data_IF_597523082476
#
_entry.id   IF_597523082476
#
_cell.length_a   1.000
_cell.length_b   1.000
_cell.length_c   1.000
_cell.angle_alpha   90.00
_cell.angle_beta   90.00
_cell.angle_gamma   90.00
#
_symmetry.space_group_name_H-M   'P 1'
#
loop_
_entity.id
_entity.type
_entity.pdbx_description
1 polymer ?
#
# COMPACT_ATOMS: atom_id res chain seq x y z
N UNK A 1 -22.34 -20.05 -8.64
CA UNK A 1 -21.49 -19.00 -7.17
C UNK A 1 -20.39 -18.03 -7.34
N UNK A 2 -20.09 -16.97 -6.99
CA UNK A 2 -19.40 -16.20 -7.61
C UNK A 2 -18.50 -16.46 -6.32
N UNK A 3 -16.60 -17.00 -6.83
CA UNK A 3 -16.04 -16.37 -5.17
C UNK A 3 -15.65 -15.57 -4.58
N UNK A 4 -16.09 -15.92 -3.13
CA UNK A 4 -16.23 -14.84 -2.51
C UNK A 4 -14.72 -14.56 -2.43
N UNK A 5 -14.56 -13.01 -3.03
CA UNK A 5 -12.97 -12.53 -2.77
C UNK A 5 -12.07 -12.12 -1.79
N UNK A 6 -11.76 -12.88 -1.12
CA UNK A 6 -10.82 -12.96 0.04
C UNK A 6 -9.67 -12.08 0.32
N UNK A 7 -10.00 -10.81 -0.23
CA UNK A 7 -8.65 -9.98 -0.08
C UNK A 7 -9.18 -8.97 0.78
N UNK A 8 -7.94 -8.48 2.00
CA UNK A 8 -7.79 -7.79 2.60
C UNK A 8 -7.40 -6.63 2.19
N UNK A 9 -7.54 -5.23 2.49
CA UNK A 9 -6.81 -3.80 2.34
C UNK A 9 -6.59 -3.69 3.33
N UNK A 10 -5.18 -2.85 3.99
CA UNK A 10 -4.93 -2.73 4.98
C UNK A 10 -3.80 -1.01 4.29
N UNK A 11 -4.72 0.06 4.99
CA UNK A 11 -4.22 1.16 4.68
C UNK A 11 -3.30 1.98 5.85
N UNK A 12 -1.84 2.23 6.05
CA UNK A 12 -0.90 2.31 7.48
C UNK A 12 -1.20 3.82 7.22
N UNK A 13 -1.27 4.34 7.86
CA UNK A 13 -1.44 6.21 8.31
C UNK A 13 -0.47 6.30 9.66
N UNK A 14 -0.07 7.56 10.22
CA UNK A 14 0.60 7.87 10.98
C UNK A 14 -0.13 9.65 11.14
N UNK A 15 0.12 10.06 12.65
CA UNK A 15 -0.35 11.68 12.53
C UNK A 15 0.75 11.96 12.36
N UNK A 16 1.27 11.72 13.20
CA UNK A 16 3.05 12.09 12.93
C UNK A 16 3.65 12.32 11.83
N UNK A 17 3.19 13.42 10.66
CA UNK A 17 4.23 13.13 9.39
C UNK A 17 4.83 14.33 9.51
N UNK A 18 6.48 14.03 9.11
CA UNK A 18 7.63 14.92 9.23
C UNK A 18 7.20 15.90 8.25
N UNK A 19 7.24 16.04 6.97
CA UNK A 19 6.52 17.23 6.15
C UNK A 19 5.39 18.11 5.98
N UNK A 20 4.42 17.02 6.83
CA UNK A 20 3.21 17.79 6.78
C UNK A 20 2.63 17.06 8.01
N UNK A 21 2.73 18.03 9.13
CA UNK A 21 1.98 17.71 10.41
C UNK A 21 0.18 17.30 10.50
N UNK A 22 -0.19 15.74 10.64
CA UNK A 22 -1.77 15.35 10.48
C UNK A 22 -2.04 15.32 9.11
N UNK A 23 -1.03 14.87 7.72
CA UNK A 23 -1.68 15.24 6.36
C UNK A 23 -2.85 13.89 6.36
N UNK A 24 -2.76 13.05 7.11
CA UNK A 24 -3.96 12.36 6.72
C UNK A 24 -4.85 12.87 7.36
N UNK A 25 -5.18 13.81 7.94
CA UNK A 25 -6.35 14.00 8.63
C UNK A 25 -6.66 15.80 7.78
N UNK A 26 -6.01 16.22 6.66
CA UNK A 26 -6.33 17.18 6.01
C UNK A 26 -7.40 17.30 5.36
N UNK A 27 -8.39 18.44 5.00
CA UNK A 27 -9.34 18.07 4.09
C UNK A 27 -9.08 18.31 2.49
N UNK A 28 -9.59 17.39 1.86
CA UNK A 28 -9.74 17.80 0.36
C UNK A 28 -11.11 18.02 0.32
N UNK A 29 -11.55 18.44 -0.50
CA UNK A 29 -13.47 18.93 -0.50
C UNK A 29 -13.92 18.00 0.65
N UNK A 30 -13.94 18.86 2.21
CA UNK A 30 -14.53 18.59 3.11
C UNK A 30 -14.65 16.82 3.77
N UNK A 31 -13.53 16.14 2.94
CA UNK A 31 -13.21 15.30 3.50
C UNK A 31 -11.54 14.77 3.93
N UNK A 32 -11.45 14.37 5.06
CA UNK A 32 -10.10 13.64 5.41
C UNK A 32 -9.21 12.82 4.46
N UNK A 33 -8.17 13.48 3.98
CA UNK A 33 -7.24 12.77 2.91
C UNK A 33 -7.70 11.11 3.07
N UNK A 34 -7.14 10.83 4.21
CA UNK A 34 -7.25 9.38 4.68
C UNK A 34 -7.93 9.21 4.09
N UNK A 35 -9.62 9.32 4.26
CA UNK A 35 -10.93 8.90 3.98
C UNK A 35 -11.00 8.36 2.25
N UNK A 36 -10.40 9.71 1.58
CA UNK A 36 -10.53 9.59 0.09
C UNK A 36 -9.76 7.78 -0.22
N UNK A 37 -8.48 7.73 0.40
CA UNK A 37 -7.90 6.64 0.28
C UNK A 37 -9.20 4.88 0.36
N UNK A 38 -9.45 5.68 1.54
CA UNK A 38 -10.44 4.53 2.17
C UNK A 38 -11.82 3.90 1.63
N UNK A 39 -12.22 4.99 0.61
CA UNK A 39 -13.57 5.00 -0.02
C UNK A 39 -13.13 4.47 -1.20
N UNK A 40 -12.07 5.00 -1.64
CA UNK A 40 -11.08 4.35 -3.40
C UNK A 40 -11.22 2.99 -3.11
N UNK A 41 -10.04 2.49 -2.04
CA UNK A 41 -10.24 1.04 -1.78
C UNK A 41 -11.56 0.46 -2.16
N UNK A 42 -12.38 0.76 -1.01
CA UNK A 42 -13.36 0.04 -1.19
C UNK A 42 -14.45 0.10 -2.56
N UNK A 43 -13.97 0.78 -3.59
CA UNK A 43 -14.55 0.88 -4.70
C UNK A 43 -14.16 -0.71 -5.72
N UNK A 44 -12.22 -0.99 -5.21
CA UNK A 44 -12.11 -2.23 -5.61
C UNK A 44 -12.82 -3.11 -5.47
N UNK A 45 -13.05 -4.29 -7.15
CA UNK A 45 -13.96 -5.10 -7.05
C UNK A 45 -13.76 -6.68 -6.57
N UNK A 46 -12.00 -6.47 -6.05
CA UNK A 46 -11.27 -7.63 -5.37
C UNK A 46 -11.10 -7.16 -4.07
N UNK A 47 -11.56 -6.43 -3.49
CA UNK A 47 -11.65 -5.81 -1.96
C UNK A 47 -13.02 -6.22 -1.30
N UNK A 48 -12.45 -7.35 -0.17
CA UNK A 48 -13.54 -8.14 0.39
C UNK A 48 -14.27 -6.71 1.53
N UNK A 49 -12.93 -6.26 2.29
CA UNK A 49 -12.80 -5.19 3.64
C UNK A 49 -11.53 -5.05 3.48
N UNK A 50 -11.59 -3.24 3.69
CA UNK A 50 -10.27 -2.56 3.97
C UNK A 50 -10.41 -1.61 5.51
N UNK A 51 -9.13 -2.02 6.17
CA UNK A 51 -8.81 -0.96 7.47
C UNK A 51 -8.48 0.08 7.27
N UNK A 52 -8.29 0.77 8.25
CA UNK A 52 -7.21 2.03 8.56
C UNK A 52 -6.56 1.74 9.35
N UNK A 53 -5.30 1.23 9.40
CA UNK A 53 -4.33 1.01 10.79
C UNK A 53 -3.31 1.95 11.01
N UNK A 54 -4.05 2.96 12.48
CA UNK A 54 -2.97 3.98 12.68
C UNK A 54 -2.78 4.13 14.21
N UNK A 55 -1.83 4.90 14.46
CA UNK A 55 -1.60 5.05 15.60
C UNK A 55 -1.88 6.08 16.68
N UNK A 56 -2.90 6.97 16.13
CA UNK A 56 -3.18 8.19 17.25
C UNK A 56 -4.65 8.04 17.31
N UNK A 57 -5.61 8.34 18.32
CA UNK A 57 -6.97 8.52 18.94
C UNK A 57 -7.39 9.24 18.33
N UNK A 58 -6.44 10.59 17.72
CA UNK A 58 -7.47 11.34 16.70
C UNK A 58 -7.41 11.01 15.44
N UNK A 59 -6.66 10.13 14.93
CA UNK A 59 -7.29 9.93 13.24
C UNK A 59 -8.06 8.50 13.85
N UNK A 60 -8.08 8.02 14.91
CA UNK A 60 -9.05 6.68 14.97
C UNK A 60 -10.94 7.43 15.55
N UNK A 61 -10.81 8.36 15.97
CA UNK A 61 -11.88 9.29 16.40
C UNK A 61 -12.70 9.69 14.54
N UNK A 62 -11.57 10.33 14.31
CA UNK A 62 -11.96 11.17 12.95
C UNK A 62 -12.85 10.39 12.09
N UNK A 63 -11.99 9.11 11.37
CA UNK A 63 -12.29 8.24 10.66
C UNK A 63 -13.40 7.52 10.95
N UNK A 64 -13.91 7.49 12.29
CA UNK A 64 -14.79 6.73 12.64
C UNK A 64 -16.06 7.28 12.15
N UNK A 65 -16.14 8.43 12.02
CA UNK A 65 -17.45 9.73 11.89
C UNK A 65 -18.22 9.35 10.60
N UNK A 66 -16.96 8.70 9.67
CA UNK A 66 -16.86 8.64 8.34
C UNK A 66 -17.43 7.15 8.00
N UNK A 67 -18.04 6.33 9.63
CA UNK A 67 -17.89 4.97 8.78
C UNK A 67 -16.83 4.29 8.86
N UNK A 68 -15.67 4.20 8.84
CA UNK A 68 -14.50 3.70 8.36
C UNK A 68 -13.90 2.37 9.78
N UNK A 69 -13.63 1.34 8.84
CA UNK A 69 -13.17 0.34 10.22
C UNK A 69 -11.69 0.72 10.18
N UNK A 70 -11.11 0.54 11.69
CA UNK A 70 -10.12 1.21 12.21
C UNK A 70 -9.47 -0.02 12.87
N UNK A 71 -8.35 -0.21 13.17
CA UNK A 71 -6.91 -1.26 13.89
C UNK A 71 -5.82 -0.19 14.49
N UNK A 72 -5.78 0.12 15.82
CA UNK A 72 -4.98 1.01 16.72
C UNK A 72 -3.69 -0.05 16.52
N UNK A 73 -2.76 0.47 16.37
CA UNK A 73 -1.24 -0.19 16.13
C UNK A 73 0.03 0.89 17.15
N UNK A 74 0.73 -0.19 17.42
CA UNK A 74 2.33 0.55 17.76
C UNK A 74 2.01 2.56 16.98
N UNK A 75 2.91 3.47 18.14
CA UNK A 75 3.43 4.34 17.29
C UNK A 75 4.87 3.94 17.29
N UNK A 76 5.40 3.18 17.30
CA UNK A 76 6.78 3.21 17.26
C UNK A 76 7.48 2.05 16.27
N UNK A 77 6.20 1.81 15.08
CA UNK A 77 6.60 1.28 14.05
C UNK A 77 7.65 2.06 12.91
N UNK A 78 8.61 1.68 12.42
CA UNK A 78 9.50 2.54 11.32
C UNK A 78 8.84 2.91 10.35
N UNK A 79 8.01 1.96 9.50
CA UNK A 79 7.59 1.98 8.19
C UNK A 79 6.05 1.55 8.63
N UNK A 80 5.12 1.76 6.96
CA UNK A 80 3.60 1.23 7.08
C UNK A 80 3.98 -0.25 7.20
N UNK A 81 4.27 -0.95 6.35
CA UNK A 81 4.81 -2.90 6.90
C UNK A 81 4.69 -3.36 7.65
N UNK A 82 5.64 -2.49 8.47
CA UNK A 82 5.40 -3.05 10.18
C UNK A 82 3.91 -2.96 10.64
N UNK A 83 3.71 -1.74 10.22
CA UNK A 83 2.12 -1.32 11.04
C UNK A 83 1.37 -1.87 10.40
N UNK A 84 1.20 -2.71 9.08
CA UNK A 84 -0.38 -3.58 8.28
C UNK A 84 0.47 -5.01 9.25
N UNK A 85 1.62 -5.40 9.60
CA UNK A 85 1.86 -6.63 9.97
C UNK A 85 0.95 -6.69 11.46
N UNK A 86 1.18 -6.11 12.18
CA UNK A 86 0.72 -5.20 13.28
C UNK A 86 -0.90 -5.83 13.40
N UNK A 87 -1.54 -5.03 12.47
CA UNK A 87 -2.88 -5.04 12.02
C UNK A 87 -3.30 -6.30 11.65
N UNK A 88 -2.93 -7.03 10.94
CA UNK A 88 -2.90 -8.54 10.35
C UNK A 88 -3.04 -9.15 11.25
N UNK A 89 -2.16 -9.37 12.33
CA UNK A 89 -1.88 -10.43 13.45
C UNK A 89 -3.68 -10.09 14.66
N UNK A 90 -3.85 -8.40 14.84
CA UNK A 90 -4.32 -8.30 15.88
C UNK A 90 -6.52 -8.85 14.93
N UNK A 91 -6.77 -8.48 13.61
CA UNK A 91 -8.01 -9.33 12.93
C UNK A 91 -7.79 -10.39 13.63
N UNK A 92 -7.02 -11.74 13.76
CA UNK A 92 -6.66 -12.83 13.84
C UNK A 92 -7.49 -13.30 12.20
N UNK A 93 -7.38 -14.68 12.61
CA UNK A 93 -8.20 -15.38 11.33
C UNK A 93 -7.52 -15.71 10.18
N UNK A 94 -6.23 -15.26 10.42
CA UNK A 94 -5.48 -15.10 8.81
C UNK A 94 -5.55 -15.55 7.34
N UNK A 95 -5.75 -17.15 8.06
CA UNK A 95 -6.47 -18.30 7.03
C UNK A 95 -7.78 -17.82 5.97
N UNK A 96 -8.33 -17.18 6.61
CA UNK A 96 -9.49 -16.48 5.75
C UNK A 96 -8.65 -15.62 4.92
N UNK A 97 -8.29 -15.32 4.40
CA UNK A 97 -7.31 -13.99 3.66
C UNK A 97 -6.85 -15.24 2.29
N UNK A 98 -6.76 -14.50 1.02
CA UNK A 98 -5.75 -15.10 -0.07
C UNK A 98 -4.54 -14.54 -0.03
N UNK A 99 -4.68 -12.93 0.13
CA UNK A 99 -4.03 -11.29 -0.28
C UNK A 99 -4.50 -10.57 1.01
N UNK A 100 -3.09 -9.90 1.57
CA UNK A 100 -3.58 -8.50 2.26
C UNK A 100 -2.81 -7.53 0.97
N UNK A 101 -3.67 -6.40 0.90
CA UNK A 101 -2.69 -5.16 0.18
C UNK A 101 -2.65 -4.10 0.90
N UNK A 102 -1.38 -3.89 0.82
CA UNK A 102 -1.01 -2.32 1.50
C UNK A 102 -1.41 -1.42 0.36
N UNK A 103 -1.91 -0.48 0.83
CA UNK A 103 -2.52 0.76 0.33
C UNK A 103 -2.05 1.92 1.09
N UNK A 104 -1.29 2.76 0.14
CA UNK A 104 -0.05 3.62 1.22
C UNK A 104 -1.50 4.64 1.31
N UNK A 105 -1.37 5.40 2.94
CA UNK A 105 -2.80 6.24 3.40
C UNK A 105 -2.75 7.71 2.61
N UNK A 106 -1.60 7.81 1.65
CA UNK A 106 -1.16 9.53 1.62
C UNK A 106 -1.56 9.09 -0.26
N UNK A 107 -2.36 8.40 -0.77
CA UNK A 107 -2.60 8.52 -2.08
C UNK A 107 -4.19 8.60 -2.43
N UNK A 108 -4.54 9.57 -1.82
CA UNK A 108 -6.10 10.25 -2.36
C UNK A 108 -6.47 10.02 -3.64
N UNK A 109 -5.97 9.58 -4.30
CA UNK A 109 -6.57 9.60 -5.94
C UNK A 109 -5.64 8.10 -6.41
N UNK A 110 -5.58 7.03 -5.36
CA UNK A 110 -5.75 5.60 -6.03
C UNK A 110 -6.54 5.24 -6.93
N UNK A 111 -5.93 4.55 -7.70
CA UNK A 111 -7.00 3.69 -8.72
C UNK A 111 -7.63 2.66 -7.95
N UNK A 112 -8.88 2.44 -7.98
CA UNK A 112 -9.82 0.71 -7.39
C UNK A 112 -9.12 0.13 -9.11
N UNK A 113 -9.14 0.32 -9.48
CA UNK A 113 -8.73 -0.29 -11.17
C UNK A 113 -7.28 -1.19 -11.01
N UNK A 114 -5.85 0.02 -10.44
CA UNK A 114 -4.96 -0.41 -10.38
C UNK A 114 -4.62 -1.53 -8.72
N UNK A 115 -5.50 -1.43 -7.97
CA UNK A 115 -5.81 -2.40 -6.85
C UNK A 115 -6.31 -3.89 -7.38
N UNK A 116 -7.26 -3.59 -8.43
CA UNK A 116 -7.64 -5.17 -8.72
C UNK A 116 -6.99 -5.75 -9.72
N UNK A 117 -5.80 -4.77 -10.51
CA UNK A 117 -4.85 -5.50 -11.67
C UNK A 117 -3.35 -6.24 -10.82
N UNK A 118 -3.46 -5.83 -9.70
CA UNK A 118 -2.08 -5.86 -8.90
C UNK A 118 -2.58 -7.02 -8.11
N UNK A 119 -3.93 -7.51 -7.55
CA UNK A 119 -4.83 -8.61 -6.88
C UNK A 119 -4.86 -9.65 -7.94
N UNK A 120 -5.20 -9.43 -9.45
CA UNK A 120 -5.33 -10.19 -10.78
C UNK A 120 -3.98 -11.21 -10.92
N UNK A 121 -3.23 -10.05 -10.80
CA UNK A 121 -1.29 -10.57 -11.50
C UNK A 121 -1.47 -11.32 -10.23
N UNK A 122 -1.53 -11.26 -8.52
CA UNK A 122 -0.83 -12.52 -7.78
C UNK A 122 -2.09 -13.23 -8.03
N UNK A 123 -2.85 -13.28 -8.36
CA UNK A 123 -3.73 -14.65 -8.96
C UNK A 123 -3.30 -15.26 -9.72
N UNK A 124 -2.18 -14.63 -10.64
CA UNK A 124 -1.74 -15.91 -11.75
C UNK A 124 -0.90 -16.04 -11.60
N UNK A 125 0.18 -15.38 -10.49
CA UNK A 125 1.77 -16.02 -10.06
C UNK A 125 1.85 -16.21 -8.80
N UNK A 126 1.21 -17.58 -8.32
CA UNK A 126 0.85 -17.71 -6.88
C UNK A 126 2.06 -18.37 -6.39
N UNK A 127 3.57 -18.48 -7.21
CA UNK A 127 4.68 -18.85 -6.61
C UNK A 127 5.22 -17.61 -6.10
N UNK A 128 4.96 -16.28 -5.86
CA UNK A 128 4.95 -15.17 -5.88
C UNK A 128 4.90 -14.90 -4.62
N UNK A 129 5.63 -14.57 -3.72
CA UNK A 129 4.91 -14.15 -1.85
C UNK A 129 4.90 -12.89 -1.92
N UNK A 130 5.20 -11.44 -2.86
CA UNK A 130 4.29 -10.21 -2.90
C UNK A 130 4.50 -9.94 -4.05
N UNK A 131 3.77 -8.77 -4.83
CA UNK A 131 3.40 -8.40 -5.82
C UNK A 131 3.95 -6.81 -5.63
N UNK A 132 4.23 -6.17 -6.70
CA UNK A 132 4.99 -4.68 -6.58
C UNK A 132 4.56 -4.20 -7.68
N UNK A 133 3.74 -3.05 -8.24
CA UNK A 133 3.29 -2.82 -9.41
C UNK A 133 4.04 -1.69 -9.94
N UNK A 134 4.74 -1.66 -11.03
CA UNK A 134 5.55 -0.36 -11.26
C UNK A 134 5.35 0.49 -12.51
N UNK A 135 5.79 1.86 -12.75
CA UNK A 135 5.46 2.51 -13.77
C UNK A 135 6.51 3.27 -14.50
N UNK A 136 6.80 2.42 -15.45
CA UNK A 136 7.63 3.61 -16.67
C UNK A 136 8.10 5.00 -16.23
N UNK A 137 8.99 5.47 -15.66
CA UNK A 137 9.47 6.96 -15.40
C UNK A 137 10.68 7.38 -16.22
N UNK A 138 10.70 8.71 -16.55
CA UNK A 138 11.91 9.61 -16.54
C UNK A 138 12.95 9.52 -15.62
N UNK A 139 14.06 9.66 -15.70
CA UNK A 139 15.15 10.15 -14.70
C UNK A 139 14.93 11.10 -13.93
N UNK A 140 14.75 11.29 -12.91
CA UNK A 140 15.03 12.51 -11.88
C UNK A 140 15.32 12.56 -10.50
N UNK A 141 15.71 13.61 -10.42
CA UNK A 141 16.36 13.95 -8.93
C UNK A 141 15.19 14.12 -7.72
N UNK A 142 13.85 13.42 -8.26
CA UNK A 142 13.16 13.05 -7.10
C UNK A 142 12.94 11.94 -6.38
N UNK A 143 13.79 12.43 -5.09
CA UNK A 143 14.15 11.42 -4.10
C UNK A 143 12.95 10.84 -3.35
N UNK A 144 11.68 11.28 -3.69
CA UNK A 144 10.40 10.48 -3.13
C UNK A 144 9.84 9.75 -3.84
N UNK A 145 10.56 9.46 -5.12
CA UNK A 145 10.12 8.43 -5.77
C UNK A 145 11.10 7.47 -5.84
N UNK A 146 10.02 6.35 -5.38
CA UNK A 146 10.27 4.61 -4.93
C UNK A 146 11.00 4.09 -6.68
N UNK A 147 12.66 3.77 -6.94
CA UNK A 147 12.64 3.36 -8.15
C UNK A 147 13.02 1.95 -7.61
N UNK A 148 13.12 1.12 -8.47
CA UNK A 148 13.12 -0.97 -8.52
C UNK A 148 13.90 -1.00 -9.92
N UNK A 149 14.55 -2.07 -9.42
CA UNK A 149 15.18 -2.83 -10.56
C UNK A 149 15.04 -4.24 -10.47
N UNK A 150 14.25 -5.08 -11.49
CA UNK A 150 14.07 -6.18 -11.67
C UNK A 150 14.60 -7.06 -12.92
N UNK A 151 15.25 -8.21 -12.58
CA UNK A 151 15.80 -9.22 -13.83
C UNK A 151 14.88 -9.52 -14.95
N UNK A 152 15.34 -10.48 -16.13
CA UNK A 152 14.29 -10.62 -16.98
C UNK A 152 13.01 -11.02 -16.81
N UNK A 153 13.23 -12.19 -15.70
CA UNK A 153 11.55 -12.51 -14.84
C UNK A 153 10.77 -11.47 -14.42
N UNK A 154 10.76 -10.52 -14.28
CA UNK A 154 10.27 -9.31 -13.36
C UNK A 154 10.37 -9.66 -11.68
N UNK A 155 11.28 -10.39 -11.72
CA UNK A 155 11.63 -10.33 -10.25
C UNK A 155 12.67 -9.11 -9.76
N UNK A 156 11.77 -8.61 -8.26
CA UNK A 156 12.40 -7.79 -7.90
C UNK A 156 13.95 -7.88 -7.42
N UNK A 157 14.77 -6.92 -7.59
CA UNK A 157 16.52 -7.40 -7.41
C UNK A 157 16.54 -6.36 -6.35
N UNK A 158 15.92 -4.79 -6.80
CA UNK A 158 16.36 -3.80 -5.42
C UNK A 158 15.68 -2.45 -5.87
N UNK A 159 15.11 -2.23 -4.39
CA UNK A 159 14.37 -0.94 -4.99
C UNK A 159 15.43 0.60 -3.52
N UNK A 160 15.12 1.10 -4.44
CA UNK A 160 16.19 2.82 -4.07
C UNK A 160 14.96 3.89 -4.10
N UNK A 161 15.86 4.98 -3.11
CA UNK A 161 15.15 6.21 -3.36
C UNK A 161 15.81 7.19 -4.81
N UNK A 162 17.37 6.20 -4.98
CA UNK A 162 18.33 6.90 -6.03
C UNK A 162 17.73 6.79 -7.31
N UNK A 163 18.51 7.54 -8.43
CA UNK A 163 17.79 7.10 -9.94
C UNK A 163 19.06 5.00 -9.92
N UNK A 164 17.93 4.56 -9.96
CA UNK A 164 18.75 2.90 -10.57
C UNK A 164 18.10 2.49 -11.54
N UNK A 165 18.76 1.52 -12.24
CA UNK A 165 19.97 0.96 -12.16
C UNK A 165 21.08 2.61 -12.47
N UNK A 166 22.61 2.47 -11.95
CA UNK A 166 23.07 3.63 -12.52
C UNK A 166 23.74 3.11 -13.69
N UNK A 167 23.86 4.40 -14.51
CA UNK A 167 24.99 3.82 -15.51
C UNK A 167 25.50 5.05 -15.89
N UNK A 168 26.62 4.49 -16.31
CA UNK A 168 28.08 5.22 -16.74
C UNK A 168 27.70 6.13 -18.02
N UNK A 169 27.93 5.26 -19.22
CA UNK A 169 28.17 6.14 -20.30
C UNK A 169 26.39 6.27 -21.23
N UNK A 170 25.80 5.55 -20.81
CA UNK A 170 24.48 5.64 -21.47
C UNK A 170 23.18 5.96 -20.56
N UNK A 171 22.73 6.73 -20.65
CA UNK A 171 21.53 7.65 -19.40
C UNK A 171 20.30 6.43 -20.39
N UNK A 172 19.78 5.77 -18.83
CA UNK A 172 18.31 5.45 -19.15
C UNK A 172 17.39 5.91 -19.35
N UNK A 173 16.89 6.08 -20.63
CA UNK A 173 15.45 6.90 -20.95
C UNK A 173 14.14 6.48 -20.02
N UNK A 174 14.17 5.36 -19.12
CA UNK A 174 13.05 5.61 -18.48
C UNK A 174 13.37 4.52 -17.20
N UNK A 175 12.95 4.94 -16.14
CA UNK A 175 13.39 4.03 -14.75
C UNK A 175 11.56 3.38 -14.31
N UNK A 176 11.96 2.01 -13.29
CA UNK A 176 10.95 2.02 -12.78
C UNK A 176 10.40 1.93 -11.93
N UNK A 177 9.56 3.65 -11.51
CA UNK A 177 8.95 3.67 -10.75
C UNK A 177 7.64 2.78 -9.65
N UNK A 178 7.92 2.23 -8.52
CA UNK A 178 7.12 1.47 -7.58
C UNK A 178 5.90 2.64 -7.31
N UNK A 179 4.97 2.28 -7.66
CA UNK A 179 3.20 2.38 -7.19
C UNK A 179 2.99 2.14 -5.94
N UNK A 180 2.27 2.80 -5.36
CA UNK A 180 1.90 3.00 -3.69
C UNK A 180 0.94 1.55 -3.16
N UNK A 181 1.09 0.56 -3.54
CA UNK A 181 0.35 -0.62 -3.52
C UNK A 181 0.91 -1.93 -3.35
N UNK A 182 0.70 -2.72 -2.32
CA UNK A 182 2.10 -4.19 -2.39
C UNK A 182 0.84 -4.89 -2.50
N UNK A 183 0.76 -6.16 -2.92
CA UNK A 183 0.09 -7.60 -2.80
C UNK A 183 0.92 -8.09 -1.87
N UNK A 184 0.80 -8.91 -0.91
CA UNK A 184 1.59 -9.83 0.40
C UNK A 184 0.33 -11.54 0.14
N UNK A 185 0.88 -12.57 0.23
CA UNK A 185 0.55 -13.37 0.67
C UNK A 185 0.64 -13.43 2.54
N UNK A 186 -0.56 -14.04 3.12
CA UNK A 186 -0.61 -13.92 4.22
C UNK A 186 0.53 -13.73 5.21
N UNK A 187 1.46 -15.15 5.00
CA UNK A 187 2.56 -15.90 5.56
C UNK A 187 3.52 -14.86 5.34
N UNK A 188 3.70 -14.20 4.16
CA UNK A 188 4.92 -13.14 3.78
C UNK A 188 4.57 -12.30 4.63
N UNK A 189 3.71 -11.45 4.83
CA UNK A 189 3.43 -10.45 5.90
C UNK A 189 3.99 -10.85 7.38
N UNK A 190 3.57 -12.21 7.57
CA UNK A 190 3.65 -12.69 9.33
C UNK A 190 5.18 -12.88 9.30
N UNK A 191 5.66 -12.75 8.24
CA UNK A 191 7.34 -12.84 8.28
C UNK A 191 7.86 -11.92 8.34
N UNK A 192 7.72 -10.84 7.98
CA UNK A 192 7.69 -9.30 8.20
C UNK A 192 8.41 -9.05 9.58
#
# INVERSE_FOLDING_TARGET
MKKKNNVLALIPTRLNSRRLPAKSLLPINNLPLIMHVYKRTLLSKKIKEAYICCDDKKIQREVRKYGAKVIMTSKHHRNGTERICEAFKKIGNNNKYKFVIDVQGDEPLISPNHIDKVVEFHEKNLDADIVLPSLKVKPTNNTNLVKLVSNSKNEVMYISRANIPYEFKNKSKNLKKHLSIISFKPQALLMY
#
